data_IF_840233614582
#
_entry.id   IF_840233614582
#
_cell.length_a   1.000
_cell.length_b   1.000
_cell.length_c   1.000
_cell.angle_alpha   90.00
_cell.angle_beta   90.00
_cell.angle_gamma   90.00
#
_symmetry.space_group_name_H-M   'P 1'
#
loop_
_entity.id
_entity.type
_entity.pdbx_description
1 polymer ?
#
# COMPACT_ATOMS: atom_id res chain seq x y z
N UNK A 1 15.30 50.37 -0.34
CA UNK A 1 14.53 48.94 -0.69
C UNK A 1 13.56 48.14 0.11
N UNK A 2 12.31 48.66 -0.14
CA UNK A 2 11.29 47.76 0.61
C UNK A 2 11.74 46.20 0.76
N UNK A 3 11.10 45.85 1.66
CA UNK A 3 10.99 44.13 2.19
C UNK A 3 10.01 43.81 1.53
N UNK A 4 9.97 43.20 -0.04
CA UNK A 4 9.01 42.31 -0.68
C UNK A 4 8.73 41.42 0.23
N UNK A 5 7.46 41.40 -0.20
CA UNK A 5 6.92 40.56 0.66
C UNK A 5 7.31 38.88 -0.03
N UNK A 6 6.67 37.72 0.63
CA UNK A 6 6.51 36.36 0.18
C UNK A 6 5.56 36.43 -0.95
N UNK A 7 4.10 36.95 -0.62
CA UNK A 7 3.13 36.87 -1.34
C UNK A 7 2.87 37.70 -2.33
N UNK A 8 3.97 39.09 -2.20
CA UNK A 8 4.37 39.48 -3.68
C UNK A 8 5.04 38.80 -4.58
N UNK A 9 5.56 37.89 -4.45
CA UNK A 9 6.54 37.10 -5.46
C UNK A 9 5.98 35.60 -5.80
N UNK A 10 4.62 35.66 -4.80
CA UNK A 10 3.77 34.40 -5.37
C UNK A 10 3.35 35.10 -6.64
N UNK A 11 2.47 36.28 -5.75
CA UNK A 11 1.50 37.16 -7.49
C UNK A 11 2.11 37.93 -8.34
N UNK A 12 3.28 37.89 -8.23
CA UNK A 12 4.08 38.39 -9.38
C UNK A 12 4.28 37.10 -10.50
N UNK A 13 4.85 35.96 -10.26
CA UNK A 13 5.02 34.87 -10.96
C UNK A 13 3.61 34.59 -11.03
N UNK A 14 2.16 34.50 -10.79
CA UNK A 14 0.88 33.96 -11.06
C UNK A 14 0.32 34.75 -12.15
N UNK A 15 0.69 36.70 -11.73
CA UNK A 15 0.55 37.13 -12.76
C UNK A 15 1.03 37.27 -14.03
N UNK A 16 2.92 36.68 -13.93
CA UNK A 16 3.58 36.06 -14.98
C UNK A 16 3.06 34.61 -16.31
N UNK A 17 2.50 34.19 -15.39
CA UNK A 17 1.73 32.53 -15.54
C UNK A 17 0.65 33.08 -16.48
N UNK A 18 -0.33 33.70 -15.90
CA UNK A 18 -1.40 34.07 -16.65
C UNK A 18 -0.62 34.80 -18.09
N UNK A 19 -0.09 36.07 -17.89
CA UNK A 19 -0.29 37.02 -19.02
C UNK A 19 1.14 36.10 -19.98
N UNK A 20 1.51 34.89 -20.12
CA UNK A 20 2.32 34.41 -21.00
C UNK A 20 1.23 33.21 -21.69
N UNK A 21 0.66 33.92 -22.90
CA UNK A 21 0.19 32.91 -23.67
C UNK A 21 0.61 31.83 -24.35
N UNK A 22 -0.24 30.90 -24.37
CA UNK A 22 0.69 29.88 -24.42
C UNK A 22 1.46 29.67 -26.17
N UNK A 23 2.74 28.84 -25.75
CA UNK A 23 3.66 28.93 -26.75
C UNK A 23 4.72 29.92 -27.49
N UNK A 24 4.61 30.90 -27.03
CA UNK A 24 5.48 32.06 -27.95
C UNK A 24 6.44 33.19 -26.44
N UNK A 25 5.96 33.11 -25.82
CA UNK A 25 6.96 34.12 -24.75
C UNK A 25 7.46 33.53 -23.46
N UNK A 26 8.66 32.42 -23.66
CA UNK A 26 9.05 32.12 -22.77
C UNK A 26 10.58 32.38 -22.17
N UNK A 27 11.00 33.41 -23.59
CA UNK A 27 11.99 34.82 -22.99
C UNK A 27 11.73 35.44 -22.05
N UNK A 28 10.67 35.79 -21.53
CA UNK A 28 10.00 36.65 -20.48
C UNK A 28 10.18 35.44 -19.04
N UNK A 29 10.69 34.78 -19.11
CA UNK A 29 10.73 33.85 -17.81
C UNK A 29 12.38 34.28 -17.23
N UNK A 30 13.40 35.09 -17.96
CA UNK A 30 14.89 35.37 -18.45
C UNK A 30 14.97 36.60 -17.45
N UNK A 31 13.58 37.32 -17.66
CA UNK A 31 14.02 38.27 -16.45
C UNK A 31 14.19 38.37 -15.21
N UNK A 32 15.10 39.15 -15.16
CA UNK A 32 16.09 39.05 -13.72
C UNK A 32 14.97 39.15 -12.70
N UNK A 33 14.05 40.46 -12.60
CA UNK A 33 13.23 40.56 -11.04
C UNK A 33 12.52 39.37 -11.11
N UNK A 34 11.99 38.74 -12.31
CA UNK A 34 11.11 37.92 -11.94
C UNK A 34 11.98 36.52 -11.41
N UNK A 35 13.63 36.23 -11.47
CA UNK A 35 13.98 34.82 -11.02
C UNK A 35 14.14 35.17 -9.61
N UNK A 36 14.46 36.34 -9.20
CA UNK A 36 14.26 36.88 -7.89
C UNK A 36 12.96 36.74 -7.14
N UNK A 37 11.97 36.77 -7.76
CA UNK A 37 10.68 36.88 -7.08
C UNK A 37 10.61 35.05 -6.73
N UNK A 38 11.51 34.12 -7.93
CA UNK A 38 11.82 32.48 -7.72
C UNK A 38 11.86 32.38 -6.71
N UNK A 39 13.26 32.98 -6.67
CA UNK A 39 14.34 33.02 -5.37
C UNK A 39 13.45 32.68 -4.21
N UNK A 40 13.08 34.04 -4.10
CA UNK A 40 12.54 34.13 -2.84
C UNK A 40 11.38 33.02 -2.09
N UNK A 41 10.73 32.74 -3.16
CA UNK A 41 9.85 31.59 -3.18
C UNK A 41 10.25 30.51 -2.68
N UNK A 42 11.48 30.00 -3.22
CA UNK A 42 12.29 28.65 -2.79
C UNK A 42 12.55 28.58 -1.57
N UNK A 43 13.40 29.84 -1.08
CA UNK A 43 14.06 30.22 0.12
C UNK A 43 12.62 30.20 1.44
N UNK A 44 11.55 30.73 0.80
CA UNK A 44 10.38 30.92 2.09
C UNK A 44 9.80 29.21 2.16
N UNK A 45 9.52 28.46 1.16
CA UNK A 45 9.37 27.49 1.27
C UNK A 45 9.80 26.07 1.65
N UNK A 46 10.56 26.20 2.74
CA UNK A 46 11.21 24.94 3.02
C UNK A 46 10.04 24.17 4.02
N UNK A 47 8.91 24.07 3.91
CA UNK A 47 7.92 23.35 4.94
C UNK A 47 7.67 22.34 4.49
N UNK A 48 7.35 21.49 5.62
CA UNK A 48 7.12 19.91 5.71
C UNK A 48 5.54 19.52 4.91
N UNK A 49 4.73 20.93 4.40
CA UNK A 49 3.86 20.61 3.66
C UNK A 49 3.25 21.87 2.75
N UNK A 50 3.70 21.94 1.57
CA UNK A 50 4.07 22.64 0.76
C UNK A 50 2.55 23.05 -0.48
N UNK A 51 2.30 24.38 0.01
CA UNK A 51 1.51 24.74 -0.72
C UNK A 51 1.50 24.16 -2.44
N UNK A 52 0.42 23.66 -2.96
CA UNK A 52 0.79 22.73 -4.18
C UNK A 52 0.90 23.98 -5.21
N UNK A 53 0.06 25.21 -5.41
CA UNK A 53 0.10 26.20 -5.97
C UNK A 53 1.34 27.02 -6.46
N UNK A 54 1.94 27.39 -4.91
CA UNK A 54 3.68 27.74 -5.26
C UNK A 54 4.53 26.52 -5.82
N UNK A 55 4.22 25.59 -5.39
CA UNK A 55 5.09 24.50 -6.10
C UNK A 55 4.68 24.29 -7.90
N UNK A 56 3.71 24.40 -7.92
CA UNK A 56 2.72 24.43 -9.27
C UNK A 56 3.43 25.58 -10.47
N UNK A 57 3.32 26.91 -10.05
CA UNK A 57 3.93 28.10 -10.48
C UNK A 57 5.11 28.20 -10.65
N UNK A 58 6.09 27.64 -9.90
CA UNK A 58 7.75 27.68 -9.55
C UNK A 58 7.76 26.99 -10.53
N UNK A 59 7.28 25.16 -10.62
CA UNK A 59 7.41 24.38 -11.76
C UNK A 59 7.21 25.09 -13.24
N UNK A 60 6.39 25.47 -13.85
CA UNK A 60 5.87 26.05 -14.92
C UNK A 60 7.03 26.99 -15.01
N UNK A 61 7.44 28.20 -14.17
CA UNK A 61 8.26 29.25 -14.14
C UNK A 61 10.02 28.35 -14.80
N UNK A 62 10.62 27.14 -14.11
CA UNK A 62 11.41 26.55 -14.70
C UNK A 62 11.22 25.78 -15.62
N UNK A 63 10.26 25.45 -16.30
CA UNK A 63 9.80 25.13 -17.47
C UNK A 63 9.99 25.29 -18.26
N UNK A 64 9.36 27.02 -18.32
CA UNK A 64 9.45 27.99 -19.33
C UNK A 64 11.40 28.43 -19.56
N UNK A 65 11.66 28.35 -18.66
CA UNK A 65 13.43 28.87 -18.54
C UNK A 65 13.88 27.63 -19.32
N UNK A 66 13.81 26.33 -18.92
CA UNK A 66 14.47 25.19 -20.11
C UNK A 66 13.94 25.38 -20.93
N UNK A 67 12.69 25.52 -21.24
CA UNK A 67 12.57 25.77 -22.90
C UNK A 67 13.27 27.00 -23.75
N UNK A 68 13.77 28.40 -22.59
CA UNK A 68 13.87 29.48 -23.33
C UNK A 68 15.45 29.44 -23.51
N UNK A 69 16.07 28.46 -22.67
CA UNK A 69 17.63 28.25 -22.50
C UNK A 69 18.29 27.46 -23.22
N UNK A 70 17.49 26.35 -23.03
CA UNK A 70 17.62 24.72 -24.44
C UNK A 70 19.01 24.11 -24.03
N UNK A 71 19.89 23.82 -24.46
CA UNK A 71 20.79 22.46 -23.65
C UNK A 71 21.24 23.16 -22.66
N UNK A 72 21.13 24.78 -22.15
CA UNK A 72 22.10 25.07 -20.69
C UNK A 72 21.35 24.73 -19.82
N UNK A 73 20.01 24.20 -19.66
CA UNK A 73 19.52 24.23 -18.45
C UNK A 73 18.91 23.41 -17.99
N UNK A 74 19.51 22.24 -17.31
CA UNK A 74 19.94 21.10 -16.82
C UNK A 74 19.15 21.32 -15.64
N UNK A 75 19.78 22.31 -14.89
CA UNK A 75 19.38 23.15 -13.25
C UNK A 75 17.93 23.25 -13.22
N UNK A 76 17.18 23.86 -14.34
CA UNK A 76 15.82 24.48 -14.57
C UNK A 76 15.30 23.59 -14.68
N UNK A 77 15.98 22.43 -15.39
CA UNK A 77 14.71 20.49 -15.69
C UNK A 77 15.03 20.32 -14.48
N UNK A 78 15.71 20.35 -13.73
CA UNK A 78 15.75 19.09 -12.94
C UNK A 78 14.81 19.95 -11.04
N UNK A 79 15.08 21.38 -11.73
CA UNK A 79 14.24 21.84 -10.57
C UNK A 79 12.45 21.82 -10.66
N UNK A 80 12.35 22.03 -11.74
CA UNK A 80 10.93 21.59 -12.43
C UNK A 80 10.12 20.46 -12.20
N UNK A 81 11.09 19.19 -12.39
CA UNK A 81 11.34 17.92 -11.92
C UNK A 81 11.08 17.76 -10.60
N UNK A 82 11.84 18.14 -9.58
CA UNK A 82 11.93 17.79 -8.31
C UNK A 82 10.47 18.93 -7.38
N UNK A 83 9.89 20.13 -7.96
CA UNK A 83 8.51 20.62 -8.01
C UNK A 83 7.25 20.02 -8.31
N UNK A 84 7.32 19.37 -9.26
CA UNK A 84 6.15 18.97 -9.95
C UNK A 84 6.15 17.53 -9.32
N UNK A 85 7.30 16.81 -8.91
CA UNK A 85 6.99 15.68 -8.04
C UNK A 85 6.36 15.53 -6.54
N UNK A 86 6.75 17.14 -6.13
CA UNK A 86 6.08 17.60 -4.77
C UNK A 86 4.94 17.64 -4.65
N UNK A 87 4.28 18.37 -6.07
CA UNK A 87 3.54 18.67 -6.57
C UNK A 87 2.02 17.60 -6.54
N UNK A 88 2.62 16.76 -6.96
CA UNK A 88 2.04 15.67 -7.51
C UNK A 88 1.67 14.42 -5.70
N UNK A 89 2.79 14.09 -5.02
CA UNK A 89 2.55 13.47 -3.68
C UNK A 89 1.93 14.81 -3.02
N UNK A 90 1.70 15.69 -3.06
CA UNK A 90 0.79 17.03 -2.02
C UNK A 90 -0.52 16.67 -2.42
N UNK A 91 -1.12 16.65 -3.51
CA UNK A 91 -1.93 16.29 -4.55
C UNK A 91 -2.24 17.60 -5.43
N UNK A 92 -1.61 18.05 -6.19
CA UNK A 92 -1.54 18.67 -6.93
C UNK A 92 -1.73 18.50 -8.32
N UNK A 93 -2.25 18.76 -9.51
CA UNK A 93 -2.52 18.34 -10.76
C UNK A 93 -0.96 18.39 -11.93
N UNK A 94 -0.45 17.20 -12.30
CA UNK A 94 0.25 17.81 -13.06
C UNK A 94 -0.15 18.41 -14.74
N UNK A 95 0.46 19.43 -14.98
CA UNK A 95 0.06 19.79 -16.56
C UNK A 95 -0.17 18.71 -17.64
N UNK A 96 -1.40 18.69 -18.23
CA UNK A 96 -1.50 17.54 -19.20
C UNK A 96 -0.61 17.35 -20.44
N UNK A 97 0.13 19.39 -20.70
CA UNK A 97 0.95 19.48 -21.39
C UNK A 97 2.16 18.45 -21.33
N UNK A 98 2.24 18.26 -20.11
CA UNK A 98 3.95 17.67 -19.82
C UNK A 98 4.59 16.78 -21.04
N UNK A 99 5.52 17.30 -21.38
CA UNK A 99 6.13 16.14 -22.17
C UNK A 99 6.19 14.74 -21.42
N UNK A 100 6.21 13.03 -22.24
CA UNK A 100 5.74 12.25 -22.08
C UNK A 100 6.88 11.75 -21.11
N UNK A 101 8.30 12.47 -21.06
CA UNK A 101 9.73 11.95 -20.81
C UNK A 101 9.87 12.32 -19.43
N UNK A 102 9.39 13.50 -19.52
CA UNK A 102 9.30 14.54 -18.40
C UNK A 102 8.39 14.11 -17.57
N UNK A 103 7.47 13.43 -17.83
CA UNK A 103 6.14 12.85 -17.39
C UNK A 103 7.22 12.01 -16.00
N UNK A 104 7.87 10.64 -16.70
CA UNK A 104 8.25 9.36 -16.27
C UNK A 104 9.83 10.17 -15.04
N UNK A 105 10.07 11.56 -15.27
CA UNK A 105 11.41 11.94 -14.93
C UNK A 105 10.55 12.55 -13.71
N UNK A 106 9.12 12.99 -13.38
CA UNK A 106 9.02 13.63 -12.40
C UNK A 106 8.37 12.49 -11.26
N UNK A 107 7.35 11.13 -12.36
CA UNK A 107 7.18 9.73 -11.56
C UNK A 107 8.11 9.32 -10.64
N UNK A 108 9.85 9.58 -11.20
CA UNK A 108 10.59 8.34 -10.92
C UNK A 108 10.88 9.62 -9.58
N UNK A 109 11.16 11.04 -9.39
CA UNK A 109 11.28 11.56 -8.18
C UNK A 109 10.41 11.51 -7.39
N UNK A 110 9.16 11.41 -7.65
CA UNK A 110 7.96 11.48 -6.70
C UNK A 110 7.80 9.98 -6.04
N UNK A 111 8.21 8.79 -6.68
CA UNK A 111 8.97 7.45 -6.36
C UNK A 111 10.28 7.91 -4.92
N UNK A 112 10.97 8.73 -5.29
CA UNK A 112 11.83 8.65 -4.83
C UNK A 112 11.45 9.68 -2.97
N UNK A 113 10.89 10.60 -3.35
CA UNK A 113 10.29 11.36 -1.96
C UNK A 113 9.18 10.01 -1.09
N UNK A 114 8.24 9.38 -2.10
CA UNK A 114 7.51 8.40 -0.78
C UNK A 114 7.71 7.55 -0.61
N UNK A 115 8.95 6.97 -0.82
CA UNK A 115 9.88 6.29 -0.33
C UNK A 115 10.48 6.72 0.86
N UNK A 116 11.10 7.55 0.69
CA UNK A 116 11.86 8.56 2.04
C UNK A 116 10.66 8.50 3.10
N UNK A 117 9.42 9.19 2.86
CA UNK A 117 8.22 8.88 3.76
C UNK A 117 8.14 7.18 4.46
N UNK A 118 8.02 6.94 3.66
CA UNK A 118 8.08 5.40 4.69
C UNK A 118 9.39 4.71 5.21
N UNK A 119 10.55 5.38 4.86
CA UNK A 119 12.12 5.43 5.37
C UNK A 119 12.03 6.01 7.07
N UNK A 120 11.21 6.94 6.73
CA UNK A 120 11.07 8.00 7.93
C UNK A 120 10.52 7.77 8.73
N UNK A 121 9.04 7.03 8.66
CA UNK A 121 8.41 6.26 9.39
C UNK A 121 8.89 4.86 10.11
N UNK A 122 9.73 4.07 9.41
CA UNK A 122 10.92 2.81 9.91
C UNK A 122 11.32 3.20 10.41
N UNK A 123 12.31 4.57 10.80
CA UNK A 123 13.37 4.83 12.02
C UNK A 123 12.37 5.16 13.49
N UNK A 124 11.55 6.13 13.06
CA UNK A 124 10.68 6.41 14.91
C UNK A 124 9.57 6.57 13.72
N UNK A 125 8.76 5.28 14.40
CA UNK A 125 7.37 5.53 14.24
C UNK A 125 6.52 6.60 15.28
N UNK A 126 7.01 6.65 16.66
CA UNK A 126 6.17 7.45 17.38
C UNK A 126 6.33 9.02 17.06
N UNK A 127 7.71 9.90 16.14
CA UNK A 127 7.81 10.92 16.16
C UNK A 127 6.80 11.60 15.65
N UNK A 128 6.47 11.19 14.46
CA UNK A 128 5.91 12.01 13.58
C UNK A 128 4.12 10.71 12.96
N UNK A 129 2.90 10.91 13.70
CA UNK A 129 2.05 9.78 13.01
C UNK A 129 1.87 10.17 11.85
N UNK A 130 1.59 11.45 11.50
CA UNK A 130 0.96 11.60 10.10
C UNK A 130 1.88 11.44 8.96
N UNK A 131 3.11 10.99 8.96
CA UNK A 131 3.84 9.89 8.09
C UNK A 131 3.30 8.98 7.72
N UNK A 132 2.65 8.15 7.92
CA UNK A 132 1.95 7.03 7.31
C UNK A 132 0.66 7.31 7.00
N UNK A 133 -0.08 8.83 7.30
CA UNK A 133 -1.08 9.23 6.18
C UNK A 133 -0.34 9.76 5.02
N UNK A 134 0.54 10.49 4.75
CA UNK A 134 1.33 10.93 3.68
C UNK A 134 1.65 10.40 3.24
N UNK A 135 2.31 9.46 3.45
CA UNK A 135 3.05 8.32 2.75
C UNK A 135 1.83 7.49 1.69
N UNK A 136 0.67 6.79 2.34
CA UNK A 136 -0.40 6.37 1.55
C UNK A 136 -1.15 7.05 0.69
N UNK A 137 -1.14 8.49 0.90
CA UNK A 137 -1.52 9.66 0.07
C UNK A 137 -0.44 9.61 -0.94
N UNK A 138 0.72 9.90 -1.01
CA UNK A 138 1.85 9.91 -1.70
C UNK A 138 1.48 8.44 -2.93
N UNK A 139 1.45 7.67 -2.25
CA UNK A 139 1.63 6.48 -3.24
C UNK A 139 0.42 6.27 -3.61
N UNK A 140 -0.82 6.83 -3.20
CA UNK A 140 -2.07 6.69 -3.58
C UNK A 140 -1.89 6.91 -5.05
N UNK A 141 -1.63 8.70 -5.00
CA UNK A 141 -1.09 9.13 -6.47
C UNK A 141 -0.19 8.86 -7.32
N UNK A 142 0.85 8.60 -6.59
CA UNK A 142 1.64 7.88 -7.65
C UNK A 142 1.23 6.24 -8.46
N UNK A 143 0.37 5.68 -7.57
CA UNK A 143 -0.70 4.19 -8.90
C UNK A 143 -1.19 5.05 -9.70
N UNK A 144 -2.26 6.15 -9.48
CA UNK A 144 -2.89 7.14 -10.13
C UNK A 144 -2.21 7.78 -11.05
N UNK A 145 -0.92 8.26 -11.13
CA UNK A 145 -0.35 8.67 -12.39
C UNK A 145 0.42 7.82 -13.60
N UNK A 146 0.64 6.29 -12.86
CA UNK A 146 1.20 5.81 -13.20
C UNK A 146 0.08 4.60 -14.64
N UNK A 147 0.40 4.50 -15.24
CA UNK A 147 0.14 3.64 -16.75
C UNK A 147 -0.58 2.41 -16.04
N UNK A 148 -1.43 1.50 -16.32
CA UNK A 148 -1.75 0.22 -16.35
C UNK A 148 -0.78 -0.45 -16.15
N UNK A 149 -0.28 -0.63 -17.82
CA UNK A 149 0.62 -0.98 -18.45
C UNK A 149 2.17 -0.67 -18.11
N UNK A 150 2.24 -0.22 -17.06
CA UNK A 150 3.47 0.19 -17.27
C UNK A 150 4.79 -0.51 -16.67
N UNK A 151 5.69 -0.70 -16.65
CA UNK A 151 6.70 -1.74 -16.53
C UNK A 151 6.47 -1.49 -14.56
N UNK A 152 7.12 -0.51 -14.10
CA UNK A 152 6.83 -0.26 -12.80
C UNK A 152 5.90 -0.40 -12.12
N UNK A 153 4.34 -0.22 -12.45
CA UNK A 153 3.19 -0.24 -11.76
C UNK A 153 3.34 -1.40 -10.76
N UNK A 154 3.70 -2.62 -11.11
CA UNK A 154 3.53 -3.88 -9.62
C UNK A 154 4.77 -3.11 -8.40
N UNK A 155 5.67 -2.75 -8.83
CA UNK A 155 6.38 -1.92 -7.80
C UNK A 155 6.16 -0.71 -7.19
N UNK A 156 5.42 -0.20 -7.90
CA UNK A 156 4.34 0.82 -7.04
C UNK A 156 3.34 0.49 -6.11
N UNK A 157 2.16 -0.89 -6.98
CA UNK A 157 1.65 -1.67 -6.10
C UNK A 157 1.63 -2.09 -4.52
N UNK A 158 3.23 -2.66 -4.86
CA UNK A 158 3.88 -2.97 -3.60
C UNK A 158 4.01 -2.06 -2.70
N UNK A 159 4.47 -1.17 -2.92
CA UNK A 159 4.61 0.24 -1.78
C UNK A 159 3.64 0.60 -0.97
N UNK A 160 2.63 0.52 -2.41
CA UNK A 160 0.94 1.57 -1.82
C UNK A 160 0.60 0.79 -0.87
N UNK A 161 0.31 -0.60 -1.07
CA UNK A 161 0.42 -1.69 -0.13
C UNK A 161 0.82 -1.75 1.51
N UNK A 162 2.19 -1.88 1.41
CA UNK A 162 2.95 -1.51 2.49
C UNK A 162 2.60 -0.30 3.32
N UNK A 163 2.25 1.16 2.64
CA UNK A 163 1.79 1.88 3.08
C UNK A 163 0.47 2.33 3.91
N UNK A 164 -0.30 1.39 2.81
CA UNK A 164 -1.87 1.05 3.84
C UNK A 164 -1.75 -0.10 4.92
N UNK A 165 -0.72 -0.96 4.70
CA UNK A 165 -0.40 -2.04 6.23
C UNK A 165 0.58 -1.03 7.31
N UNK A 166 1.13 -0.38 6.93
CA UNK A 166 1.71 0.70 7.95
C UNK A 166 0.65 1.16 8.72
N UNK A 167 -0.44 2.34 8.19
CA UNK A 167 -1.43 3.09 8.50
C UNK A 167 -2.44 1.90 9.78
N UNK A 168 -2.96 0.66 8.53
CA UNK A 168 -3.50 -0.56 8.96
C UNK A 168 -3.21 -0.38 10.57
N UNK A 169 -1.87 -0.71 10.67
CA UNK A 169 -1.49 -1.32 12.17
C UNK A 169 -1.52 -0.14 13.11
N UNK A 170 -0.80 1.13 12.69
CA UNK A 170 -1.12 2.59 13.65
C UNK A 170 -2.26 2.56 13.80
N UNK A 171 -3.60 2.42 13.36
CA UNK A 171 -4.51 2.91 13.33
C UNK A 171 -6.31 1.84 13.34
N UNK A 172 -5.86 0.93 13.37
CA UNK A 172 -6.48 -0.78 13.44
C UNK A 172 -7.45 -0.30 11.75
N UNK A 173 -7.45 0.88 11.46
CA UNK A 173 -8.31 1.01 10.68
C UNK A 173 -8.73 -0.21 8.82
N UNK A 174 -9.89 -0.77 9.19
CA UNK A 174 -10.13 -2.06 8.25
C UNK A 174 -10.07 -1.74 6.76
N UNK A 175 -10.55 -0.49 6.27
CA UNK A 175 -10.45 0.05 5.16
C UNK A 175 -8.85 0.13 4.50
N UNK A 176 -7.97 0.19 4.96
CA UNK A 176 -6.80 0.29 4.64
C UNK A 176 -6.13 -0.93 4.61
N UNK A 177 -6.56 -1.96 5.03
CA UNK A 177 -6.12 -3.41 4.88
C UNK A 177 -7.20 -3.53 3.63
N UNK A 178 -8.42 -3.58 3.58
CA UNK A 178 -9.03 -3.66 2.18
C UNK A 178 -8.73 -3.31 1.27
N UNK A 179 -8.07 -1.72 0.73
CA UNK A 179 -7.42 -1.31 0.04
C UNK A 179 -5.92 -1.86 -0.39
N UNK A 180 -5.27 -2.31 0.77
CA UNK A 180 -3.95 -3.24 0.22
C UNK A 180 -4.07 -4.50 -0.32
N UNK A 181 -5.18 -5.08 0.33
CA UNK A 181 -5.84 -6.22 -0.46
C UNK A 181 -5.75 -6.38 -1.92
N UNK A 182 -6.58 -4.88 -2.14
CA UNK A 182 -7.13 -4.82 -3.79
C UNK A 182 -6.14 -4.71 -4.69
N UNK A 183 -4.53 -3.43 -4.07
CA UNK A 183 -3.53 -3.35 -4.50
C UNK A 183 -2.66 -4.51 -5.10
N UNK A 184 -2.66 -4.82 -3.92
CA UNK A 184 -1.85 -6.47 -3.75
C UNK A 184 -2.58 -7.64 -5.10
N UNK A 185 -4.09 -7.81 -4.87
CA UNK A 185 -4.55 -8.61 -6.48
C UNK A 185 -4.42 -7.89 -7.70
N UNK A 186 -4.14 -6.88 -7.75
CA UNK A 186 -4.09 -6.06 -8.87
C UNK A 186 -2.59 -6.00 -9.40
N UNK A 187 -1.84 -5.89 -8.48
CA UNK A 187 -0.37 -6.60 -8.56
C UNK A 187 0.01 -7.66 -9.42
N UNK A 188 -0.73 -9.00 -8.72
CA UNK A 188 -0.78 -10.31 -9.07
C UNK A 188 -1.09 -10.46 -10.47
N UNK A 189 -2.18 -9.64 -10.68
CA UNK A 189 -2.77 -9.58 -12.25
C UNK A 189 -1.86 -8.94 -13.26
N UNK A 190 -1.09 -8.18 -12.79
CA UNK A 190 -0.51 -7.08 -13.59
C UNK A 190 1.15 -7.96 -13.93
N UNK A 191 1.45 -8.79 -13.38
CA UNK A 191 2.59 -9.46 -13.51
C UNK A 191 2.37 -10.85 -14.17
N UNK A 192 2.93 -10.79 -15.28
CA UNK A 192 2.54 -12.47 -15.62
C UNK A 192 3.23 -13.44 -15.43
N UNK A 193 2.34 -14.56 -15.63
CA UNK A 193 2.23 -16.20 -14.77
C UNK A 193 3.92 -16.72 -14.86
N UNK A 194 4.68 -16.37 -15.79
CA UNK A 194 5.85 -16.95 -16.16
C UNK A 194 7.43 -15.30 -15.80
N UNK A 195 6.90 -14.95 -15.00
CA UNK A 195 7.91 -13.79 -14.49
C UNK A 195 8.26 -14.00 -12.68
N UNK A 196 9.47 -13.74 -13.04
CA UNK A 196 10.18 -14.34 -11.38
C UNK A 196 9.73 -13.52 -10.27
N UNK A 197 8.54 -12.33 -10.80
CA UNK A 197 8.63 -12.01 -9.53
C UNK A 197 6.63 -12.10 -9.12
N UNK A 198 6.36 -13.06 -9.86
CA UNK A 198 4.61 -13.60 -9.52
C UNK A 198 4.71 -14.25 -8.59
N UNK A 199 5.73 -15.25 -7.67
CA UNK A 199 5.98 -15.59 -6.24
C UNK A 199 5.81 -14.61 -5.16
N UNK A 200 6.29 -13.70 -5.33
CA UNK A 200 6.59 -12.39 -4.77
C UNK A 200 5.32 -11.48 -3.94
N UNK A 201 4.71 -11.63 -5.70
CA UNK A 201 3.50 -11.06 -5.45
C UNK A 201 2.42 -11.96 -4.88
N UNK A 202 2.22 -13.15 -5.66
CA UNK A 202 1.26 -14.39 -4.44
C UNK A 202 1.72 -14.32 -2.98
N UNK A 203 2.57 -14.48 -2.22
CA UNK A 203 3.44 -14.40 -1.01
C UNK A 203 2.65 -13.00 -0.04
N UNK A 204 3.12 -12.09 -1.12
CA UNK A 204 2.55 -10.74 -0.07
C UNK A 204 1.11 -10.91 -0.18
N UNK A 205 0.36 -10.68 -1.02
CA UNK A 205 -1.16 -11.17 -1.20
C UNK A 205 -1.55 -12.32 0.19
N UNK A 206 -0.63 -13.20 -0.34
CA UNK A 206 -1.42 -14.21 1.16
C UNK A 206 -0.68 -13.59 2.00
N UNK A 207 0.06 -12.63 2.54
CA UNK A 207 0.37 -12.11 4.22
C UNK A 207 -0.41 -11.48 4.22
N UNK A 208 -1.38 -10.50 3.29
CA UNK A 208 -2.25 -9.37 3.48
C UNK A 208 -3.62 -9.92 3.66
N UNK A 209 -3.93 -11.30 3.08
CA UNK A 209 -4.94 -12.54 3.71
C UNK A 209 -5.11 -13.07 5.14
N UNK A 210 -3.56 -13.34 5.25
CA UNK A 210 -3.54 -13.86 6.85
C UNK A 210 -4.17 -13.00 7.59
N UNK A 211 -3.53 -11.40 7.91
CA UNK A 211 -3.75 -10.64 8.33
C UNK A 211 -4.85 -9.84 8.74
N UNK A 212 -6.09 -10.10 7.42
CA UNK A 212 -7.21 -9.75 7.26
C UNK A 212 -8.17 -10.98 8.31
N UNK A 213 -7.11 -12.22 8.06
CA UNK A 213 -8.24 -13.68 8.85
C UNK A 213 -8.00 -12.86 10.05
N UNK A 214 -6.91 -12.76 10.69
CA UNK A 214 -6.53 -12.17 12.25
C UNK A 214 -7.34 -10.70 12.85
N UNK A 215 -7.57 -9.84 12.20
CA UNK A 215 -8.67 -8.63 12.11
C UNK A 215 -9.84 -8.89 12.51
N UNK A 216 -10.71 -10.05 11.17
CA UNK A 216 -11.70 -10.86 11.44
C UNK A 216 -11.70 -11.56 12.06
N UNK A 217 -11.02 -12.43 12.54
CA UNK A 217 -11.00 -13.23 14.00
C UNK A 217 -10.21 -12.10 14.63
N UNK A 218 -10.30 -10.77 15.32
CA UNK A 218 -10.36 -10.15 16.31
C UNK A 218 -11.94 -9.84 16.65
N UNK A 219 -12.81 -9.71 15.70
CA UNK A 219 -14.09 -9.11 15.97
C UNK A 219 -15.15 -10.38 16.04
N UNK A 220 -14.91 -11.59 15.41
CA UNK A 220 -15.69 -12.61 15.75
C UNK A 220 -16.43 -12.95 17.38
N UNK A 221 -17.00 -13.01 17.56
CA UNK A 221 -16.94 -14.04 18.97
C UNK A 221 -17.47 -15.52 18.65
N UNK A 222 -15.62 -16.07 18.46
CA UNK A 222 -15.59 -17.15 17.50
C UNK A 222 -16.40 -18.56 19.02
N UNK A 223 -16.36 -18.12 19.93
CA UNK A 223 -17.00 -19.25 20.69
C UNK A 223 -18.03 -19.41 20.63
N UNK A 224 -18.72 -18.31 20.01
CA UNK A 224 -20.38 -18.21 19.85
C UNK A 224 -20.23 -19.26 18.56
N UNK A 225 -19.32 -19.26 17.68
CA UNK A 225 -19.77 -19.85 16.29
C UNK A 225 -19.55 -21.06 16.22
N UNK A 226 -18.40 -21.63 17.32
CA UNK A 226 -18.07 -22.93 17.40
C UNK A 226 -18.98 -23.20 18.61
N UNK A 227 -19.63 -23.27 19.00
CA UNK A 227 -20.97 -23.24 20.14
C UNK A 227 -22.00 -23.75 19.39
N UNK A 228 -22.37 -22.55 18.29
CA UNK A 228 -23.36 -22.91 17.06
C UNK A 228 -22.93 -24.25 16.58
N UNK A 229 -22.00 -23.96 16.11
CA UNK A 229 -21.69 -25.15 14.69
C UNK A 229 -21.96 -26.40 15.13
N UNK A 230 -21.47 -26.60 16.53
CA UNK A 230 -21.20 -28.02 17.41
C UNK A 230 -22.70 -28.27 18.04
N UNK A 231 -23.59 -27.06 18.12
CA UNK A 231 -24.49 -27.46 18.30
C UNK A 231 -25.66 -28.08 17.38
N UNK A 232 -25.32 -27.62 16.34
CA UNK A 232 -25.76 -27.88 14.51
C UNK A 232 -25.57 -28.79 14.23
N UNK A 233 -24.30 -29.22 14.38
CA UNK A 233 -24.02 -31.21 14.16
C UNK A 233 -24.50 -31.70 14.99
N UNK A 234 -25.02 -31.92 16.49
CA UNK A 234 -25.54 -32.92 16.96
C UNK A 234 -27.09 -32.65 16.75
N UNK A 235 -27.45 -31.71 16.27
CA UNK A 235 -28.90 -31.74 16.00
C UNK A 235 -29.29 -32.12 14.73
N UNK A 236 -28.02 -32.72 13.78
CA UNK A 236 -28.15 -33.42 12.40
C UNK A 236 -27.93 -35.04 12.39
N UNK A 237 -28.96 -35.60 11.70
CA UNK A 237 -28.57 -37.11 11.14
C UNK A 237 -26.93 -36.79 10.45
N UNK A 238 -25.80 -38.09 10.64
CA UNK A 238 -24.76 -38.35 9.97
C UNK A 238 -24.91 -38.19 8.22
N UNK A 239 -26.19 -38.90 7.75
CA UNK A 239 -26.44 -38.72 6.54
C UNK A 239 -26.97 -37.34 5.45
N UNK A 240 -27.09 -36.54 6.37
CA UNK A 240 -27.40 -35.10 6.31
C UNK A 240 -26.31 -34.14 5.23
N UNK A 241 -27.08 -34.01 3.93
CA UNK A 241 -26.32 -33.03 3.21
C UNK A 241 -25.90 -31.87 3.44
N UNK A 242 -25.99 -31.37 4.08
CA UNK A 242 -25.76 -29.86 4.78
C UNK A 242 -24.86 -30.37 6.05
N UNK A 243 -24.42 -31.65 6.49
CA UNK A 243 -23.54 -31.91 7.30
C UNK A 243 -22.00 -31.55 6.95
N UNK A 244 -21.83 -31.18 5.73
CA UNK A 244 -20.02 -31.03 5.03
C UNK A 244 -20.09 -29.63 5.32
N UNK A 245 -21.04 -28.94 4.55
CA UNK A 245 -20.84 -27.20 5.04
C UNK A 245 -20.13 -26.74 6.53
N UNK A 246 -20.82 -27.29 7.11
CA UNK A 246 -20.95 -27.44 8.49
C UNK A 246 -19.67 -27.77 9.46
N UNK A 247 -19.55 -29.33 9.05
CA UNK A 247 -17.80 -29.59 9.39
C UNK A 247 -16.82 -28.45 8.99
N UNK A 248 -16.84 -27.76 7.49
CA UNK A 248 -16.28 -27.12 6.89
C UNK A 248 -15.82 -25.64 7.65
N UNK A 249 -17.18 -25.09 8.09
CA UNK A 249 -17.41 -23.78 8.68
C UNK A 249 -16.69 -24.47 10.51
N UNK A 250 -17.18 -25.53 11.16
CA UNK A 250 -16.28 -25.49 12.63
C UNK A 250 -14.76 -25.81 12.70
N UNK A 251 -14.53 -26.14 11.33
CA UNK A 251 -12.96 -26.63 11.30
C UNK A 251 -12.07 -25.51 10.57
N UNK A 252 -12.87 -24.77 10.28
CA UNK A 252 -12.50 -23.31 9.81
C UNK A 252 -12.31 -22.65 11.22
N UNK A 253 -13.57 -22.07 12.12
CA UNK A 253 -13.40 -21.72 13.15
C UNK A 253 -12.59 -21.95 14.48
N UNK A 254 -12.64 -23.15 14.20
CA UNK A 254 -11.45 -23.95 15.27
C UNK A 254 -9.74 -23.25 14.97
N UNK A 255 -9.31 -23.55 13.51
CA UNK A 255 -8.48 -22.94 13.30
C UNK A 255 -8.23 -20.98 13.75
N UNK A 256 -9.41 -20.80 13.31
CA UNK A 256 -9.52 -19.38 13.77
C UNK A 256 -9.13 -19.29 15.48
N UNK A 257 -10.23 -20.07 16.47
CA UNK A 257 -10.06 -19.79 17.98
C UNK A 257 -8.79 -20.00 18.24
N UNK A 258 -7.98 -21.28 17.90
CA UNK A 258 -6.24 -21.68 17.78
C UNK A 258 -5.45 -20.60 17.87
N UNK A 259 -5.70 -19.86 16.86
CA UNK A 259 -4.49 -18.64 16.13
C UNK A 259 -4.89 -17.53 17.71
N UNK A 260 -6.13 -17.47 17.99
CA UNK A 260 -6.26 -16.35 19.14
C UNK A 260 -5.97 -16.89 20.60
N UNK A 261 -6.03 -18.40 20.74
CA UNK A 261 -5.97 -19.32 22.34
C UNK A 261 -4.56 -19.85 22.46
N UNK A 262 -3.68 -19.99 21.19
CA UNK A 262 -2.80 -20.73 21.55
C UNK A 262 -3.15 -22.75 21.76
N UNK A 263 -4.44 -22.75 21.92
CA UNK A 263 -4.90 -24.28 22.33
C UNK A 263 -4.75 -25.62 21.11
N UNK A 264 -3.78 -25.57 21.34
CA UNK A 264 -3.18 -27.23 20.35
C UNK A 264 -4.35 -28.22 20.18
N UNK A 265 -5.15 -28.08 21.07
CA UNK A 265 -6.74 -29.02 21.10
C UNK A 265 -7.91 -28.43 19.91
N UNK A 266 -7.57 -27.22 19.58
CA UNK A 266 -8.23 -26.67 18.45
C UNK A 266 -7.89 -27.22 17.46
N UNK A 267 -6.57 -26.86 16.77
CA UNK A 267 -6.09 -27.76 15.41
C UNK A 267 -6.19 -29.15 15.67
N UNK A 268 -5.82 -29.87 16.41
CA UNK A 268 -6.47 -31.24 16.37
C UNK A 268 -7.80 -31.28 16.21
N UNK A 269 -8.85 -30.73 16.88
CA UNK A 269 -10.83 -30.63 16.57
C UNK A 269 -10.47 -30.22 14.61
N UNK A 270 -10.01 -29.31 14.20
CA UNK A 270 -9.97 -28.66 13.34
C UNK A 270 -9.56 -29.95 12.04
N UNK A 271 -8.21 -30.80 12.62
CA UNK A 271 -8.41 -31.47 11.47
C UNK A 271 -9.12 -32.99 11.56
N UNK A 272 -9.70 -33.38 12.56
CA UNK A 272 -10.80 -34.29 12.93
C UNK A 272 -11.63 -34.08 12.03
N UNK A 273 -12.37 -32.63 12.08
CA UNK A 273 -13.41 -32.12 11.43
C UNK A 273 -13.49 -32.51 9.80
N UNK A 274 -12.53 -31.74 9.63
CA UNK A 274 -11.69 -31.22 8.42
C UNK A 274 -11.28 -32.32 7.21
N UNK A 275 -10.97 -33.72 8.35
CA UNK A 275 -11.25 -35.11 7.73
C UNK A 275 -12.08 -36.15 7.13
N UNK A 276 -12.92 -35.36 8.62
CA UNK A 276 -14.15 -36.15 8.39
C UNK A 276 -15.27 -35.63 6.94
N UNK A 277 -14.95 -34.48 6.81
CA UNK A 277 -15.90 -33.72 5.75
C UNK A 277 -15.02 -34.67 4.71
N UNK A 278 -14.08 -34.59 4.36
CA UNK A 278 -13.38 -34.79 3.40
C UNK A 278 -13.44 -36.32 2.98
N UNK A 279 -13.77 -37.08 3.88
CA UNK A 279 -14.34 -38.36 3.73
C UNK A 279 -15.56 -38.81 3.06
N UNK A 280 -16.31 -38.04 2.99
CA UNK A 280 -17.62 -38.24 2.81
C UNK A 280 -18.18 -37.30 1.37
N UNK A 281 -17.19 -36.63 0.98
CA UNK A 281 -17.48 -35.99 -0.62
C UNK A 281 -16.78 -36.64 -1.54
N UNK A 282 -16.86 -36.45 -2.73
CA UNK A 282 -16.59 -36.51 -4.05
C UNK A 282 -15.28 -35.45 -4.02
N UNK A 283 -14.62 -36.25 -5.05
CA UNK A 283 -12.98 -35.35 -5.26
C UNK A 283 -13.62 -33.66 -6.14
N UNK A 284 -14.68 -33.60 -6.15
CA UNK A 284 -15.39 -32.77 -7.73
C UNK A 284 -16.12 -31.72 -6.76
N UNK A 285 -16.52 -32.05 -4.93
CA UNK A 285 -17.21 -31.20 -4.50
C UNK A 285 -16.75 -29.92 -4.60
N UNK A 286 -17.69 -29.09 -4.62
CA UNK A 286 -17.78 -27.47 -4.26
C UNK A 286 -16.47 -26.95 -2.96
N UNK A 287 -16.94 -27.88 -1.44
CA UNK A 287 -15.91 -27.71 -0.52
C UNK A 287 -14.15 -28.10 -0.42
N UNK A 288 -14.48 -29.31 -1.37
CA UNK A 288 -13.03 -30.41 -1.53
C UNK A 288 -11.83 -29.35 -1.43
N UNK A 289 -11.64 -28.18 -2.46
CA UNK A 289 -10.38 -27.53 -2.36
C UNK A 289 -10.29 -27.04 -1.19
N UNK A 290 -11.26 -25.95 -0.33
CA UNK A 290 -11.53 -25.42 0.82
C UNK A 290 -11.18 -26.02 2.45
N UNK A 291 -11.71 -27.48 2.36
CA UNK A 291 -11.65 -28.33 2.92
C UNK A 291 -10.16 -29.14 3.26
N UNK A 292 -9.53 -28.87 1.54
CA UNK A 292 -7.80 -29.09 2.19
C UNK A 292 -6.85 -28.17 2.12
N UNK A 293 -6.80 -26.82 1.71
CA UNK A 293 -6.66 -25.93 2.37
C UNK A 293 -6.43 -26.06 3.67
N UNK A 294 -7.68 -26.12 4.50
CA UNK A 294 -7.71 -25.76 6.22
C UNK A 294 -6.76 -27.29 6.39
N UNK A 295 -7.04 -28.20 6.32
CA UNK A 295 -6.61 -29.37 6.88
C UNK A 295 -4.89 -29.43 6.96
N UNK A 296 -4.54 -28.85 5.58
CA UNK A 296 -2.76 -28.40 5.40
C UNK A 296 -2.20 -27.58 6.44
N UNK A 297 -2.75 -26.07 6.21
CA UNK A 297 -2.99 -25.08 7.40
C UNK A 297 -2.89 -25.42 8.98
N UNK A 298 -3.77 -26.56 9.18
CA UNK A 298 -4.51 -27.50 10.57
C UNK A 298 -2.67 -28.21 10.97
N UNK A 299 -2.68 -28.89 9.91
CA UNK A 299 -1.43 -29.87 10.48
C UNK A 299 -0.04 -29.31 10.44
N UNK A 300 0.45 -28.27 9.55
CA UNK A 300 1.39 -27.73 9.19
C UNK A 300 1.69 -26.82 10.63
N UNK A 301 1.04 -26.13 10.88
CA UNK A 301 0.84 -25.51 12.32
C UNK A 301 1.00 -26.73 13.53
N UNK A 302 0.24 -27.32 13.31
CA UNK A 302 0.42 -28.35 14.40
C UNK A 302 1.64 -29.20 14.31
N UNK A 303 2.26 -29.56 13.22
CA UNK A 303 3.90 -30.35 13.07
C UNK A 303 4.91 -29.31 13.87
N UNK A 304 4.75 -28.01 13.38
CA UNK A 304 5.61 -27.06 13.92
C UNK A 304 5.62 -26.80 15.27
N UNK A 305 4.49 -26.54 15.83
CA UNK A 305 4.50 -26.12 16.98
C UNK A 305 4.79 -27.57 18.61
N UNK A 306 4.46 -28.96 17.79
CA UNK A 306 5.19 -30.48 18.91
C UNK A 306 6.22 -30.36 18.45
N UNK A 307 7.07 -30.06 17.34
CA UNK A 307 8.01 -30.39 17.08
C UNK A 307 9.15 -28.63 17.74
N UNK A 308 8.69 -28.01 18.22
CA UNK A 308 9.07 -26.76 18.64
C UNK A 308 9.17 -26.83 20.01
N UNK A 309 8.10 -27.50 20.41
CA UNK A 309 7.78 -28.30 22.37
C UNK A 309 8.68 -29.12 22.79
N UNK A 310 9.48 -30.05 21.58
CA UNK A 310 10.26 -30.45 21.99
C UNK A 310 11.52 -30.49 22.00
N UNK A 311 11.84 -29.24 21.29
CA UNK A 311 13.38 -28.73 21.99
C UNK A 311 13.71 -27.53 23.40
N UNK A 312 12.71 -27.83 23.56
CA UNK A 312 12.52 -26.59 24.68
C UNK A 312 12.60 -27.46 25.92
N UNK A 313 12.90 -28.56 26.15
CA UNK A 313 13.12 -29.69 27.71
C UNK A 313 13.48 -30.53 27.58
N UNK A 314 15.23 -29.63 27.46
CA UNK A 314 16.39 -30.69 27.70
C UNK A 314 16.36 -30.20 29.61
N UNK A 315 16.33 -31.44 30.46
CA UNK A 315 16.38 -31.10 32.10
C UNK A 315 17.72 -30.38 32.38
N UNK A 316 18.12 -28.56 33.22
CA UNK A 316 18.70 -28.27 33.74
C UNK A 316 18.78 -29.09 34.97
N UNK A 317 20.05 -30.05 35.19
CA UNK A 317 20.80 -30.95 35.80
C UNK A 317 21.02 -30.06 36.47
N UNK A 318 20.97 -29.89 37.73
CA UNK A 318 21.61 -28.92 38.93
C UNK A 318 22.89 -28.67 39.08
#
# INVERSE_FOLDING_TARGET
MTDMSVEESFEALVRWQHDVGSTEEHASSLDTQLLEHARRLVDAYREEDPRVEVLAVLAAFHLSRHVALGQESSADRWAAVALLARCLIYGGELPSSLAPKLREDVLAEAVELATELLRMRDTDPADDPALADRAVDAWRRIKDATPADHPDRPGHLSLFSKALLMRHADTGRPADLEEALAAGAERVRAIPDDHPGQDEAMEELGHMMMMRLDVTLDHSDVDELVSGWEQALNDLPEDDPGRVAKLSSLGADLLIRHARTGALEDLDRSIAFTREALRVIPDDHPYGEGLQHNLNVAVELRSQLVEGDGQARGPAVP
#
